data_IF_373474315214
#
_entry.id   IF_373474315214
#
_cell.length_a   1.000
_cell.length_b   1.000
_cell.length_c   1.000
_cell.angle_alpha   90.00
_cell.angle_beta   90.00
_cell.angle_gamma   90.00
#
_symmetry.space_group_name_H-M   'P 1'
#
loop_
_entity.id
_entity.type
_entity.pdbx_description
1 polymer ?
#
# COMPACT_ATOMS: atom_id res chain seq x y z
N UNK A 1 -13.60 -11.88 -9.94
CA UNK A 1 -14.46 -11.20 -9.04
C UNK A 1 -13.91 -12.20 -7.50
N UNK A 2 -13.70 -13.28 -7.37
CA UNK A 2 -13.59 -13.81 -6.18
C UNK A 2 -12.30 -13.46 -5.33
N UNK A 3 -10.96 -12.65 -6.08
CA UNK A 3 -9.87 -12.44 -5.24
C UNK A 3 -10.03 -10.96 -4.50
N UNK A 4 -10.93 -10.51 -5.38
CA UNK A 4 -11.85 -9.09 -4.59
C UNK A 4 -12.55 -9.16 -3.40
N UNK A 5 -13.56 -10.18 -3.35
CA UNK A 5 -14.70 -10.95 -2.35
C UNK A 5 -13.23 -11.26 -1.20
N UNK A 6 -12.61 -11.72 -1.67
CA UNK A 6 -11.79 -12.18 -0.40
C UNK A 6 -10.33 -10.61 0.34
N UNK A 7 -10.27 -10.11 -0.35
CA UNK A 7 -9.58 -8.88 0.19
C UNK A 7 -10.29 -8.15 0.80
N UNK A 8 -11.67 -7.73 0.65
CA UNK A 8 -12.92 -6.95 0.99
C UNK A 8 -13.27 -7.73 3.03
N UNK A 9 -13.15 -9.60 2.07
CA UNK A 9 -13.40 -10.35 3.45
C UNK A 9 -12.40 -10.46 4.72
N UNK A 10 -11.23 -10.23 4.24
CA UNK A 10 -10.12 -9.85 4.83
C UNK A 10 -9.80 -8.44 5.91
N UNK A 11 -9.75 -7.39 5.36
CA UNK A 11 -10.27 -6.09 5.56
C UNK A 11 -11.52 -6.25 6.71
N UNK A 12 -12.45 -6.74 6.62
CA UNK A 12 -13.53 -6.56 7.07
C UNK A 12 -13.26 -7.68 8.15
N UNK A 13 -12.64 -8.65 8.59
CA UNK A 13 -12.32 -9.61 9.21
C UNK A 13 -11.30 -8.67 10.74
N UNK A 14 -10.21 -7.80 9.73
CA UNK A 14 -9.23 -6.93 10.53
C UNK A 14 -9.99 -6.02 11.25
N UNK A 15 -10.65 -5.32 10.21
CA UNK A 15 -11.55 -4.41 11.37
C UNK A 15 -12.99 -5.33 12.59
N UNK A 16 -13.40 -6.03 12.67
CA UNK A 16 -13.88 -6.75 13.16
C UNK A 16 -12.44 -7.11 14.09
N UNK A 17 -11.68 -7.88 14.56
CA UNK A 17 -10.59 -7.92 14.82
C UNK A 17 -10.07 -7.08 16.20
N UNK A 18 -10.24 -5.66 15.23
CA UNK A 18 -9.85 -3.87 16.36
C UNK A 18 -10.55 -4.33 17.03
N UNK A 19 -11.81 -3.95 16.17
CA UNK A 19 -13.29 -4.26 17.21
C UNK A 19 -13.39 -4.88 18.57
N UNK A 20 -13.09 -5.58 18.28
CA UNK A 20 -13.22 -7.18 19.19
C UNK A 20 -12.17 -6.35 20.50
N UNK A 21 -10.62 -6.34 19.93
CA UNK A 21 -9.25 -6.12 20.60
C UNK A 21 -9.97 -4.63 21.76
N UNK A 22 -10.48 -3.93 20.93
CA UNK A 22 -11.24 -2.40 21.42
C UNK A 22 -12.05 -2.29 22.28
N UNK A 23 -13.30 -3.51 22.27
CA UNK A 23 -14.39 -3.71 22.79
C UNK A 23 -14.08 -4.62 24.12
N UNK A 24 -12.64 -5.58 23.97
CA UNK A 24 -12.13 -6.30 25.56
C UNK A 24 -11.47 -5.37 26.04
N UNK A 25 -10.70 -4.15 25.65
CA UNK A 25 -9.69 -3.45 26.07
C UNK A 25 -10.88 -2.22 26.91
N UNK A 26 -11.94 -2.15 26.70
CA UNK A 26 -12.69 -0.86 27.25
C UNK A 26 -13.53 -2.07 28.46
N UNK A 27 -13.95 -2.82 28.10
CA UNK A 27 -14.70 -4.25 29.31
C UNK A 27 -13.38 -3.83 30.25
N UNK A 28 -12.05 -4.09 30.12
CA UNK A 28 -11.30 -4.37 30.84
C UNK A 28 -10.87 -3.55 32.07
N UNK A 29 -11.05 -2.21 30.87
CA UNK A 29 -10.77 -0.64 32.14
C UNK A 29 -12.24 -0.32 32.88
N UNK A 30 -13.07 -1.03 32.21
CA UNK A 30 -14.57 -0.58 33.13
C UNK A 30 -14.70 -1.40 34.09
N UNK A 31 -14.42 -3.25 34.07
CA UNK A 31 -14.18 -3.59 35.37
C UNK A 31 -13.13 -3.22 36.35
N UNK A 32 -12.26 -2.84 36.07
CA UNK A 32 -11.10 -1.73 37.15
C UNK A 32 -11.48 -1.05 37.85
N UNK A 33 -12.87 -0.23 37.63
CA UNK A 33 -13.11 1.13 38.22
C UNK A 33 -13.71 0.72 39.88
N UNK A 34 -13.84 -0.58 40.05
CA UNK A 34 -14.87 -0.94 41.10
C UNK A 34 -14.21 -1.80 42.53
N UNK A 35 -13.29 -1.50 42.68
CA UNK A 35 -12.39 -2.13 43.49
C UNK A 35 -11.24 -1.15 44.46
N UNK A 36 -10.71 -1.87 45.69
CA UNK A 36 -10.17 -0.58 46.29
C UNK A 36 -8.64 -1.27 46.16
N UNK A 37 -7.59 -0.82 45.16
CA UNK A 37 -6.31 -1.23 44.95
C UNK A 37 -5.56 -0.94 45.97
N UNK A 38 -4.51 -1.61 46.59
CA UNK A 38 -3.41 -1.14 47.23
C UNK A 38 -2.33 -0.47 46.64
N UNK A 39 -1.56 0.20 46.73
CA UNK A 39 -0.41 0.89 46.01
C UNK A 39 0.13 0.07 44.83
N UNK A 40 0.65 -0.94 45.40
CA UNK A 40 1.65 -2.28 44.84
C UNK A 40 0.65 -2.39 43.65
N UNK A 41 -0.69 -3.35 43.48
CA UNK A 41 -1.72 -3.34 42.50
C UNK A 41 -1.95 -2.38 41.94
N UNK A 42 -2.08 -0.88 42.49
CA UNK A 42 -2.09 0.14 41.14
C UNK A 42 -1.07 0.73 40.75
N UNK A 43 0.45 0.35 41.09
CA UNK A 43 1.68 0.32 39.84
C UNK A 43 1.92 -0.55 38.86
N UNK A 44 1.34 -1.96 39.69
CA UNK A 44 1.13 -2.99 38.42
C UNK A 44 0.35 -2.88 37.51
N UNK A 45 -1.07 -2.60 37.81
CA UNK A 45 -2.54 -1.96 37.08
C UNK A 45 -1.71 -0.98 35.63
N UNK A 46 -1.37 0.21 36.84
CA UNK A 46 -1.23 1.19 35.76
C UNK A 46 0.43 0.61 34.77
N UNK A 47 1.38 -0.35 35.34
CA UNK A 47 2.69 -1.00 34.58
C UNK A 47 1.95 -1.78 32.93
N UNK A 48 0.97 -2.52 33.64
CA UNK A 48 0.17 -2.97 32.39
C UNK A 48 -0.59 -2.57 31.38
N UNK A 49 -1.29 -0.89 31.82
CA UNK A 49 -1.80 -0.40 30.85
C UNK A 49 -0.76 -0.17 29.75
N UNK A 50 -0.05 0.65 31.00
CA UNK A 50 1.33 1.25 29.85
C UNK A 50 2.11 0.29 29.01
N UNK A 51 1.64 -1.32 28.78
CA UNK A 51 2.37 -2.02 27.97
C UNK A 51 1.67 -2.27 27.15
N UNK A 52 -0.09 -2.40 27.73
CA UNK A 52 -0.89 -2.40 26.54
C UNK A 52 -0.86 -1.13 25.06
N UNK A 53 -0.76 -0.07 25.74
CA UNK A 53 -0.46 1.01 24.97
C UNK A 53 0.60 1.21 23.94
N UNK A 54 1.53 0.34 24.66
CA UNK A 54 2.94 0.19 23.93
C UNK A 54 2.71 -0.93 22.59
N UNK A 55 1.87 -1.68 23.18
CA UNK A 55 1.84 -3.18 21.99
C UNK A 55 1.19 -2.33 20.70
N UNK A 56 -0.29 -1.74 21.23
CA UNK A 56 -1.67 -0.92 20.45
C UNK A 56 -0.35 -0.08 19.37
N UNK A 57 0.67 0.82 20.38
CA UNK A 57 1.21 1.50 19.08
C UNK A 57 2.20 1.22 18.42
N UNK A 58 2.59 -0.50 18.73
CA UNK A 58 3.34 -1.42 17.39
C UNK A 58 2.48 -2.02 16.17
N UNK A 59 1.48 -1.83 16.66
CA UNK A 59 0.61 -2.81 15.65
C UNK A 59 -0.02 -1.88 14.48
N UNK A 60 0.26 -0.33 14.68
CA UNK A 60 -0.61 0.85 13.68
C UNK A 60 1.32 0.73 12.54
N UNK A 61 2.08 0.13 12.74
CA UNK A 61 3.19 0.52 11.98
C UNK A 61 3.28 -0.17 11.06
N UNK A 62 2.85 -1.30 10.87
CA UNK A 62 3.22 -2.37 9.57
C UNK A 62 1.89 -1.80 8.20
N UNK A 63 2.12 -0.98 7.59
CA UNK A 63 1.61 -0.56 6.39
C UNK A 63 2.26 -1.78 5.26
N UNK A 64 1.88 -2.98 5.16
CA UNK A 64 2.22 -3.64 4.10
C UNK A 64 1.66 -2.81 3.08
N UNK A 65 2.04 -2.11 2.30
CA UNK A 65 1.76 -1.14 1.16
C UNK A 65 2.58 -1.98 -0.03
N UNK A 66 1.80 -2.55 -1.54
CA UNK A 66 2.22 -3.64 -2.17
C UNK A 66 2.27 -2.81 -3.49
N UNK A 67 3.63 -2.81 -4.10
CA UNK A 67 3.43 -2.33 -5.65
C UNK A 67 3.56 -2.79 -6.73
N UNK A 68 3.98 -2.02 -7.60
CA UNK A 68 3.46 -2.56 -9.14
C UNK A 68 4.95 -3.15 -9.88
N UNK A 69 4.50 -4.51 -9.73
CA UNK A 69 5.43 -5.31 -10.58
C UNK A 69 5.31 -5.03 -11.74
N UNK A 70 5.63 -4.67 -12.47
CA UNK A 70 5.82 -3.93 -14.00
C UNK A 70 6.46 -5.21 -14.29
N UNK A 71 6.10 -5.62 -16.23
CA UNK A 71 7.10 -6.63 -16.92
C UNK A 71 6.55 -5.30 -18.47
N UNK A 72 7.71 -5.25 -18.63
CA UNK A 72 8.12 -4.38 -20.07
C UNK A 72 7.91 -5.73 -21.51
N UNK A 73 6.85 -5.99 -22.38
CA UNK A 73 6.54 -6.39 -23.25
C UNK A 73 7.10 -5.78 -24.88
N UNK A 74 7.61 -6.68 -25.36
CA UNK A 74 7.81 -6.72 -27.02
C UNK A 74 6.53 -5.91 -28.00
N UNK A 75 5.61 -6.12 -27.46
CA UNK A 75 4.30 -6.41 -28.32
C UNK A 75 3.09 -5.61 -27.68
N UNK A 76 2.54 -4.72 -28.28
CA UNK A 76 1.01 -4.33 -28.07
C UNK A 76 0.54 -4.72 -27.62
N UNK A 77 0.10 -5.98 -28.59
CA UNK A 77 -0.71 -6.90 -27.87
C UNK A 77 -0.83 -7.89 -26.59
N UNK A 78 0.66 -7.78 -26.25
CA UNK A 78 1.12 -8.42 -24.91
C UNK A 78 0.61 -7.60 -23.82
N UNK A 79 0.39 -6.62 -23.97
CA UNK A 79 0.23 -5.68 -23.02
C UNK A 79 -1.11 -5.14 -22.14
N UNK A 80 -1.11 -5.05 -21.31
CA UNK A 80 -2.05 -4.63 -20.49
C UNK A 80 -2.64 -2.94 -20.31
N UNK A 81 -1.44 -2.13 -20.89
CA UNK A 81 -1.23 -0.90 -20.73
C UNK A 81 -0.26 -0.25 -21.65
N UNK A 82 -0.74 0.86 -22.22
CA UNK A 82 0.42 1.41 -23.05
C UNK A 82 1.33 2.63 -22.54
N UNK A 83 2.36 3.04 -22.95
CA UNK A 83 3.12 3.92 -21.81
C UNK A 83 3.93 4.93 -22.45
N UNK A 84 3.81 5.68 -22.56
CA UNK A 84 4.35 6.69 -23.27
C UNK A 84 5.96 7.58 -22.12
N UNK A 85 6.61 7.28 -22.17
CA UNK A 85 7.81 8.69 -21.81
C UNK A 85 8.08 9.58 -22.10
N UNK A 86 7.96 10.56 -20.82
CA UNK A 86 7.41 12.11 -21.42
C UNK A 86 8.88 12.79 -20.91
N UNK A 87 9.51 14.01 -21.95
CA UNK A 87 10.59 14.28 -21.08
C UNK A 87 10.72 15.55 -20.04
N UNK A 88 9.58 16.31 -19.78
CA UNK A 88 9.34 17.00 -18.40
C UNK A 88 8.16 16.36 -17.42
N UNK A 89 8.85 16.57 -16.02
CA UNK A 89 8.00 16.45 -15.02
C UNK A 89 6.20 16.89 -15.03
N UNK A 90 5.73 17.94 -15.71
CA UNK A 90 4.61 18.60 -16.14
C UNK A 90 3.76 17.95 -16.68
N UNK A 91 4.64 17.27 -18.05
CA UNK A 91 3.51 16.32 -18.73
C UNK A 91 3.32 15.39 -18.54
N UNK A 92 3.86 14.59 -17.84
CA UNK A 92 3.50 13.35 -17.06
C UNK A 92 1.96 13.31 -16.56
N UNK A 93 1.40 11.69 -16.70
CA UNK A 93 0.05 11.34 -15.99
C UNK A 93 0.59 10.68 -14.33
N UNK A 94 2.17 10.11 -14.30
CA UNK A 94 2.40 9.77 -13.02
C UNK A 94 3.88 9.85 -13.07
N UNK A 95 4.44 10.04 -12.13
CA UNK A 95 6.07 10.15 -11.83
C UNK A 95 6.24 8.91 -11.30
N UNK A 96 7.63 8.08 -12.17
CA UNK A 96 8.25 6.86 -11.60
C UNK A 96 9.23 6.74 -10.76
N UNK A 97 9.16 6.19 -10.06
CA UNK A 97 10.50 5.64 -9.29
C UNK A 97 10.85 4.02 -9.81
N UNK A 98 12.20 3.94 -10.40
CA UNK A 98 12.56 2.59 -10.76
C UNK A 98 13.26 2.21 -9.32
N UNK A 99 12.51 0.80 -8.79
CA UNK A 99 13.02 0.11 -7.39
C UNK A 99 14.25 -0.90 -7.79
N UNK A 100 15.29 -0.98 -7.12
CA UNK A 100 15.50 -1.88 -7.18
C UNK A 100 14.94 -3.64 -6.94
N UNK A 101 14.22 -3.84 -5.85
CA UNK A 101 14.52 -4.88 -5.19
C UNK A 101 12.82 -4.62 -5.10
N UNK A 102 11.84 -6.45 -5.46
CA UNK A 102 10.50 -6.26 -5.39
C UNK A 102 9.50 -5.85 -4.33
N UNK A 103 10.31 -6.22 -3.31
CA UNK A 103 9.77 -5.68 -1.80
C UNK A 103 9.41 -4.18 -1.88
N UNK A 104 10.20 -3.76 -2.41
CA UNK A 104 9.94 -1.60 -2.58
C UNK A 104 9.54 -1.40 -3.25
N UNK A 105 8.59 -2.01 -4.31
CA UNK A 105 7.99 -1.99 -5.04
C UNK A 105 6.68 -1.81 -4.43
N UNK A 106 6.23 -0.48 -4.20
CA UNK A 106 4.93 -0.34 -3.24
C UNK A 106 3.71 0.95 -4.10
N UNK A 107 2.28 0.37 -3.95
CA UNK A 107 1.05 0.54 -4.04
C UNK A 107 0.75 0.95 -5.80
N UNK A 108 -0.20 1.63 -5.92
CA UNK A 108 -0.09 2.39 -7.37
C UNK A 108 0.18 4.05 -7.03
N UNK A 109 1.24 4.16 -6.12
CA UNK A 109 2.05 5.59 -5.95
C UNK A 109 3.04 5.72 -6.90
N UNK A 110 3.23 4.97 -8.04
CA UNK A 110 4.78 5.47 -8.79
C UNK A 110 5.61 4.51 -8.41
N UNK A 111 6.20 3.94 -7.67
CA UNK A 111 7.08 3.04 -7.54
C UNK A 111 6.84 1.43 -7.75
N UNK A 112 7.78 1.12 -9.15
CA UNK A 112 7.83 0.40 -10.24
C UNK A 112 8.99 -0.71 -10.35
N UNK A 113 8.49 -1.76 -9.71
CA UNK A 113 9.85 -2.51 -10.20
C UNK A 113 9.22 -3.88 -11.74
N UNK A 114 10.86 -3.44 -12.06
CA UNK A 114 10.87 -4.11 -13.65
C UNK A 114 11.07 -5.66 -13.31
N UNK A 115 10.08 -6.70 -13.35
CA UNK A 115 9.83 -8.26 -13.19
C UNK A 115 10.79 -8.84 -14.68
N UNK A 116 11.96 -9.49 -14.76
CA UNK A 116 11.90 -10.61 -15.76
C UNK A 116 11.08 -11.34 -16.46
N UNK A 117 9.99 -11.47 -15.35
CA UNK A 117 9.27 -12.81 -16.22
C UNK A 117 7.63 -12.30 -15.88
N UNK A 118 6.52 -12.55 -17.17
CA UNK A 118 5.23 -11.67 -17.09
C UNK A 118 4.32 -12.26 -16.51
N UNK A 119 4.49 -13.21 -15.70
CA UNK A 119 3.99 -14.15 -14.60
C UNK A 119 4.07 -13.25 -13.11
N UNK A 120 4.62 -12.70 -12.94
CA UNK A 120 5.22 -12.32 -11.80
C UNK A 120 4.69 -10.90 -12.19
N UNK A 121 3.98 -10.19 -12.93
CA UNK A 121 3.94 -8.99 -12.85
C UNK A 121 2.86 -8.64 -12.49
N UNK A 122 2.19 -7.64 -11.87
CA UNK A 122 0.30 -7.18 -11.61
C UNK A 122 0.30 -6.76 -13.20
N UNK A 123 1.19 -5.90 -14.18
CA UNK A 123 0.58 -5.14 -15.37
C UNK A 123 1.57 -5.29 -16.33
N UNK A 124 1.19 -6.15 -17.35
CA UNK A 124 2.21 -5.38 -18.55
C UNK A 124 2.22 -4.52 -19.33
N UNK A 125 3.01 -3.92 -19.94
CA UNK A 125 3.41 -2.60 -20.33
C UNK A 125 4.41 -2.27 -21.71
N UNK A 126 3.40 -1.75 -22.37
CA UNK A 126 4.54 -1.23 -23.69
C UNK A 126 4.66 -0.11 -24.26
N UNK A 127 5.77 0.37 -24.13
CA UNK A 127 6.45 1.24 -23.92
C UNK A 127 6.13 1.92 -25.53
N UNK A 128 5.18 2.77 -25.90
CA UNK A 128 4.88 3.71 -27.71
C UNK A 128 5.85 4.99 -27.64
N UNK A 129 5.57 4.98 -29.01
CA UNK A 129 6.63 5.87 -29.51
C UNK A 129 6.19 7.27 -29.46
N UNK A 130 4.53 7.18 -29.72
CA UNK A 130 3.88 8.38 -29.69
C UNK A 130 2.89 8.52 -28.64
N UNK A 131 2.97 9.58 -28.17
CA UNK A 131 2.24 10.17 -27.21
C UNK A 131 0.35 9.78 -27.55
N UNK A 132 -0.09 10.50 -28.26
CA UNK A 132 -1.35 9.70 -28.79
C UNK A 132 -1.46 8.39 -28.49
N UNK A 133 -0.43 7.08 -28.41
CA UNK A 133 -1.02 6.51 -28.85
C UNK A 133 -0.78 5.90 -27.28
N UNK A 134 -0.91 6.49 -26.21
CA UNK A 134 -0.43 5.77 -24.80
C UNK A 134 -1.50 6.07 -23.99
N UNK A 135 -2.07 5.39 -23.21
CA UNK A 135 -2.94 4.65 -21.92
C UNK A 135 -2.56 6.32 -20.91
N UNK A 136 -0.81 6.34 -20.46
CA UNK A 136 -0.70 6.72 -19.16
C UNK A 136 0.78 7.58 -19.80
N UNK A 137 0.86 8.73 -19.57
CA UNK A 137 2.32 9.50 -19.92
C UNK A 137 2.90 9.16 -18.54
N UNK A 138 4.13 8.66 -18.41
CA UNK A 138 5.40 8.44 -17.09
C UNK A 138 6.46 9.51 -17.47
N UNK A 139 7.05 9.79 -16.27
CA UNK A 139 8.85 10.74 -15.90
C UNK A 139 9.25 9.80 -15.05
N UNK A 140 10.36 9.43 -15.11
CA UNK A 140 10.88 8.65 -14.50
C UNK A 140 11.65 9.59 -13.70
N UNK A 141 12.22 9.46 -12.34
CA UNK A 141 12.33 10.09 -11.34
C UNK A 141 13.68 10.09 -10.68
N UNK A 142 14.38 10.03 -10.32
CA UNK A 142 15.70 10.24 -9.30
C UNK A 142 15.73 9.58 -8.12
N UNK A 143 14.92 10.74 -7.93
CA UNK A 143 14.14 9.96 -6.04
C UNK A 143 12.81 8.98 -5.74
N UNK A 144 13.00 7.82 -4.39
CA UNK A 144 11.77 7.55 -4.19
C UNK A 144 10.43 8.80 -3.91
N UNK A 145 10.81 9.79 -3.16
CA UNK A 145 9.72 11.18 -2.83
C UNK A 145 9.41 11.54 -3.87
N UNK A 146 9.79 11.38 -4.98
CA UNK A 146 9.10 12.54 -6.13
C UNK A 146 8.49 11.42 -6.88
N UNK A 147 8.12 9.89 -6.76
CA UNK A 147 7.41 9.60 -6.86
C UNK A 147 5.84 9.65 -6.90
N UNK A 148 4.66 9.75 -7.67
CA UNK A 148 3.73 9.53 -7.81
C UNK A 148 2.82 9.90 -8.62
N UNK A 149 1.54 10.27 -8.53
CA UNK A 149 0.09 10.37 -9.53
C UNK A 149 0.21 12.01 -9.54
N UNK A 150 -0.19 12.62 -10.90
CA UNK A 150 -0.07 13.79 -11.00
C UNK A 150 -1.41 13.76 -11.89
N UNK A 151 -1.99 13.08 -12.65
CA UNK A 151 -3.32 12.88 -12.80
C UNK A 151 -4.13 11.77 -12.21
N UNK A 152 -4.67 11.83 -11.19
CA UNK A 152 -5.36 10.75 -10.27
C UNK A 152 -6.59 10.13 -11.02
N UNK A 153 -7.00 11.22 -12.36
CA UNK A 153 -8.51 10.16 -12.73
C UNK A 153 -7.77 9.25 -13.59
N UNK A 154 -6.96 8.78 -14.30
CA UNK A 154 -6.07 7.49 -14.74
C UNK A 154 -5.19 6.71 -13.67
N UNK A 155 -5.82 6.71 -12.30
CA UNK A 155 -5.02 5.77 -11.62
C UNK A 155 -5.21 4.26 -11.61
N UNK A 156 -6.92 4.15 -11.87
CA UNK A 156 -7.53 2.75 -12.43
C UNK A 156 -6.74 2.00 -12.70
N UNK A 157 -6.12 2.69 -14.27
CA UNK A 157 -5.41 1.83 -15.33
C UNK A 157 -4.24 0.69 -14.71
N UNK A 158 -3.83 1.45 -13.74
CA UNK A 158 -3.19 0.38 -12.99
C UNK A 158 -2.98 -0.70 -11.86
N UNK A 159 -4.64 -0.31 -11.29
CA UNK A 159 -5.59 -1.38 -10.64
C UNK A 159 -5.51 -2.96 -11.10
#
# INVERSE_FOLDING_TARGET
MVKITIHFEFIKILFLVEKMVFTLIVNFTASSLNLPLDSNMYQNHQQMKNLLILLFLFTFSVHFNYGQKVHAVEYENQADIKVFVVQYENQADLKVFKVNYENQADGNEGKWFFTNYPNQAKKKVFFVKYQNQADIKVFFVKYQNQAGWLNRAKMHLLY
#
